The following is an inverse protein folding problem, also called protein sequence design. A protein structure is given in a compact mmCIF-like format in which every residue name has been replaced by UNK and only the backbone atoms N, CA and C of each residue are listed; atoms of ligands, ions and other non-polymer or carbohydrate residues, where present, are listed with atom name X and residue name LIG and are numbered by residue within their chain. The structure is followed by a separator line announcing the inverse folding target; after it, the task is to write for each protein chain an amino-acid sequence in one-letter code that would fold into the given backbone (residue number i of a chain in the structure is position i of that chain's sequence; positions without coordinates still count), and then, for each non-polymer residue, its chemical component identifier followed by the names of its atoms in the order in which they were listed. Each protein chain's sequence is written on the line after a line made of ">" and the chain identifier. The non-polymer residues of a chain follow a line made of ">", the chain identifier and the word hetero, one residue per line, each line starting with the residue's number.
data_IF_556962406450
#
_entry.id   IF_556962406450
#
_cell.length_a   1.000
_cell.length_b   1.000
_cell.length_c   1.000
_cell.angle_alpha   90.00
_cell.angle_beta   90.00
_cell.angle_gamma   90.00
#
_symmetry.space_group_name_H-M   'P 1'
#
loop_
_entity.id
_entity.type
_entity.pdbx_description
1 polymer ?
#
# COMPACT_ATOMS: atom_id res chain seq x y z
N UNK A 1 -12.24 -4.02 -2.97
CA UNK A 1 -11.14 -3.35 -2.80
C UNK A 1 -11.38 -2.18 -1.59
N UNK A 2 -9.77 -2.17 -0.93
CA UNK A 2 -9.61 -1.26 -0.09
C UNK A 2 -8.56 0.04 0.06
N UNK A 3 -8.88 0.39 -0.85
CA UNK A 3 -8.63 1.73 -1.64
C UNK A 3 -9.34 2.77 -2.25
N UNK A 4 -9.15 4.41 -1.75
CA UNK A 4 -10.20 5.82 -2.15
C UNK A 4 -9.25 6.09 -3.07
N UNK A 5 -9.36 6.71 -4.33
CA UNK A 5 -8.72 7.82 -5.22
C UNK A 5 -10.07 9.36 -4.93
N UNK A 6 -8.63 9.74 -4.31
CA UNK A 6 -9.28 11.53 -3.67
C UNK A 6 -8.56 12.46 -4.68
N UNK A 7 -7.69 12.30 -5.61
CA UNK A 7 -7.26 13.32 -6.89
C UNK A 7 -6.98 12.28 -7.74
N UNK A 8 -6.43 13.61 -8.66
CA UNK A 8 -5.60 13.35 -10.16
C UNK A 8 -4.47 12.25 -9.86
N UNK A 9 -4.70 11.03 -10.51
CA UNK A 9 -4.15 10.14 -10.61
C UNK A 9 -2.36 10.35 -11.95
N UNK A 10 -2.78 11.32 -13.08
CA UNK A 10 -2.01 11.63 -14.09
C UNK A 10 -0.62 11.71 -13.56
N UNK A 11 0.27 12.40 -12.11
CA UNK A 11 1.43 12.47 -12.20
C UNK A 11 1.93 10.64 -11.86
N UNK A 12 1.18 10.54 -10.96
CA UNK A 12 1.13 8.89 -10.56
C UNK A 12 1.64 8.02 -11.95
N UNK A 13 0.91 8.08 -12.92
CA UNK A 13 1.12 7.30 -13.90
C UNK A 13 1.68 7.43 -14.99
N UNK A 14 1.62 9.09 -15.32
CA UNK A 14 2.44 9.52 -16.09
C UNK A 14 4.02 9.01 -15.96
N UNK A 15 4.70 8.23 -15.84
CA UNK A 15 5.98 7.64 -16.02
C UNK A 15 6.84 6.87 -16.89
N UNK A 16 8.03 7.03 -16.81
CA UNK A 16 8.48 6.40 -17.89
C UNK A 16 9.48 4.90 -17.11
N UNK A 17 9.42 5.14 -16.05
CA UNK A 17 9.66 3.97 -15.43
C UNK A 17 9.30 2.53 -15.87
N UNK A 18 10.12 1.14 -16.44
CA UNK A 18 8.67 -0.03 -16.50
C UNK A 18 8.13 -0.50 -15.35
N UNK A 19 8.84 -0.40 -14.48
CA UNK A 19 8.13 -0.54 -12.78
C UNK A 19 8.44 0.30 -11.73
N UNK A 20 6.74 0.70 -11.02
CA UNK A 20 6.78 1.37 -9.64
C UNK A 20 6.31 0.76 -9.12
N UNK A 21 6.84 0.51 -7.62
CA UNK A 21 6.03 0.22 -6.60
C UNK A 21 5.37 0.99 -5.20
N UNK A 22 4.57 1.27 -4.58
CA UNK A 22 4.21 1.92 -3.61
C UNK A 22 5.19 1.01 -2.67
N UNK A 23 5.71 2.24 -1.98
CA UNK A 23 6.41 2.01 -0.46
C UNK A 23 5.80 1.33 0.31
N UNK A 24 5.99 0.20 0.96
CA UNK A 24 5.51 -0.23 2.59
C UNK A 24 5.76 0.94 3.12
N UNK A 25 4.92 1.17 3.49
CA UNK A 25 4.11 2.16 4.82
C UNK A 25 5.16 1.80 6.20
N UNK A 26 5.48 0.29 6.11
CA UNK A 26 6.43 0.01 7.36
C UNK A 26 8.05 -0.29 7.08
N UNK A 27 7.98 0.19 6.02
CA UNK A 27 10.04 -0.20 4.85
C UNK A 27 10.96 0.17 6.28
N UNK A 28 10.70 1.50 6.77
CA UNK A 28 11.97 2.22 7.46
C UNK A 28 11.79 1.68 8.93
N UNK A 29 11.15 0.82 9.79
CA UNK A 29 10.64 0.31 10.75
C UNK A 29 10.86 -0.84 10.60
N UNK A 30 10.44 -1.48 9.31
CA UNK A 30 10.84 -2.89 9.54
C UNK A 30 11.37 -3.37 7.96
N UNK A 31 12.55 -2.94 7.83
CA UNK A 31 13.44 -3.23 6.56
C UNK A 31 13.46 -4.53 5.47
N UNK A 32 13.48 -5.99 6.55
CA UNK A 32 13.80 -6.91 6.47
C UNK A 32 12.19 -7.95 5.70
N UNK A 33 11.28 -7.00 5.25
CA UNK A 33 9.67 -7.27 4.90
C UNK A 33 9.75 -6.82 3.28
N UNK A 34 10.92 -6.07 2.82
CA UNK A 34 11.07 -5.54 1.31
C UNK A 34 10.47 -4.20 1.61
N UNK A 35 10.82 -3.08 0.61
CA UNK A 35 11.08 -1.92 0.14
C UNK A 35 9.04 -1.45 -0.22
N UNK A 36 8.47 -2.55 -0.67
CA UNK A 36 7.58 -2.79 -1.84
C UNK A 36 6.25 -2.91 -1.39
N UNK A 37 5.24 -2.63 -1.35
CA UNK A 37 3.76 -3.00 -1.23
C UNK A 37 3.36 -3.12 -2.49
N UNK A 38 2.76 -4.73 -2.68
CA UNK A 38 2.33 -4.85 -4.18
C UNK A 38 0.73 -4.28 -4.06
N UNK A 39 0.28 -3.86 -3.40
CA UNK A 39 -1.13 -2.91 -3.81
C UNK A 39 -1.57 -1.77 -4.73
N UNK A 40 -0.14 -1.27 -5.19
CA UNK A 40 0.07 -0.61 -6.42
C UNK A 40 0.94 -0.71 -6.76
N UNK A 41 1.13 -0.95 -8.57
CA UNK A 41 2.11 -1.20 -9.24
C UNK A 41 1.62 -0.21 -10.68
N UNK A 42 3.28 0.19 -10.95
CA UNK A 42 2.65 0.69 -12.40
C UNK A 42 3.83 -0.16 -13.03
N UNK A 43 3.24 -1.34 -14.45
CA UNK A 43 4.44 -1.95 -14.93
C UNK A 43 4.12 -2.01 -16.37
N UNK A 44 5.39 -1.64 -17.06
CA UNK A 44 4.83 -1.76 -18.01
C UNK A 44 4.92 -3.22 -19.09
N UNK A 45 3.90 -3.10 -19.92
CA UNK A 45 3.30 -4.43 -20.54
C UNK A 45 4.53 -5.41 -20.85
N UNK A 46 4.93 -6.51 -20.68
CA UNK A 46 6.20 -7.17 -21.46
C UNK A 46 7.24 -7.13 -20.36
N UNK A 47 7.39 -5.95 -19.69
CA UNK A 47 8.96 -5.72 -18.51
C UNK A 47 8.26 -6.79 -17.19
N UNK A 48 9.77 -7.41 -17.09
CA UNK A 48 9.65 -8.11 -15.92
C UNK A 48 9.04 -9.55 -15.26
N UNK A 49 9.33 -10.12 -17.22
CA UNK A 49 8.80 -11.35 -17.43
C UNK A 49 8.68 -12.43 -16.31
N UNK A 50 9.89 -12.72 -16.03
CA UNK A 50 10.75 -13.13 -15.13
C UNK A 50 9.74 -13.63 -13.79
N UNK A 51 8.69 -12.36 -13.15
CA UNK A 51 7.54 -12.30 -11.77
C UNK A 51 7.18 -12.94 -12.16
N UNK A 52 6.40 -13.54 -13.38
CA UNK A 52 5.65 -14.43 -14.00
C UNK A 52 5.42 -15.78 -14.02
N UNK A 53 6.95 -15.84 -15.00
CA UNK A 53 7.25 -17.06 -15.48
C UNK A 53 8.22 -18.32 -14.26
N UNK A 54 8.55 -17.23 -13.53
CA UNK A 54 9.30 -18.04 -12.34
C UNK A 54 8.43 -18.37 -11.32
N UNK A 55 7.18 -17.96 -11.52
CA UNK A 55 6.38 -18.36 -10.26
C UNK A 55 6.23 -19.50 -9.79
N UNK A 56 6.37 -20.39 -8.26
CA UNK A 56 6.55 -21.65 -7.99
C UNK A 56 5.52 -21.57 -7.48
N UNK A 57 4.12 -21.51 -7.04
CA UNK A 57 2.92 -22.59 -6.43
C UNK A 57 3.34 -22.64 -5.19
N UNK A 58 4.65 -23.54 -5.27
CA UNK A 58 5.06 -24.40 -4.08
C UNK A 58 6.08 -23.24 -3.08
N UNK A 59 6.51 -22.03 -3.68
CA UNK A 59 7.47 -20.97 -3.55
C UNK A 59 6.07 -20.27 -2.29
N UNK A 60 5.23 -20.13 -2.49
CA UNK A 60 4.14 -19.50 -1.56
C UNK A 60 3.50 -20.96 -0.66
N UNK A 61 3.42 -22.15 -1.06
CA UNK A 61 2.98 -22.97 -0.32
C UNK A 61 3.66 -23.61 1.35
N UNK A 62 2.98 -22.45 2.21
CA UNK A 62 3.04 -23.19 3.75
C UNK A 62 3.83 -23.99 4.35
N UNK A 63 4.99 -24.48 3.84
CA UNK A 63 5.80 -25.60 4.90
C UNK A 63 7.04 -24.65 5.57
N UNK A 64 7.24 -24.01 5.69
CA UNK A 64 7.98 -23.30 6.93
C UNK A 64 7.41 -22.06 7.88
N UNK A 65 7.87 -21.68 8.72
CA UNK A 65 7.30 -20.92 9.58
C UNK A 65 7.33 -19.27 9.69
N UNK A 66 7.42 -18.59 8.21
CA UNK A 66 7.11 -17.54 7.95
C UNK A 66 6.51 -17.15 7.14
N UNK A 67 5.21 -16.74 7.05
CA UNK A 67 4.08 -16.60 5.60
C UNK A 67 4.42 -15.11 5.56
N UNK A 68 5.22 -14.29 5.57
CA UNK A 68 5.66 -12.79 5.17
C UNK A 68 6.41 -13.36 4.30
N UNK A 69 7.08 -14.14 3.82
CA UNK A 69 7.93 -14.75 3.20
C UNK A 69 7.43 -15.13 1.92
N UNK A 70 6.00 -14.97 1.89
CA UNK A 70 5.06 -16.04 1.08
C UNK A 70 4.06 -15.41 0.27
N UNK A 71 3.64 -13.42 0.64
CA UNK A 71 3.06 -12.90 -0.03
C UNK A 71 3.39 -12.20 -1.59
N UNK A 72 2.69 -11.82 -2.64
CA UNK A 72 2.79 -11.38 -4.04
C UNK A 72 3.99 -10.42 -3.21
N UNK A 73 3.53 -9.97 -2.66
CA UNK A 73 4.56 -8.30 -1.88
C UNK A 73 6.45 -8.89 -2.12
N UNK A 74 5.81 -9.72 -1.17
CA UNK A 74 7.31 -10.63 -1.01
C UNK A 74 8.32 -10.95 -2.25
N UNK A 75 7.33 -12.05 -2.90
CA UNK A 75 7.63 -12.48 -4.29
C UNK A 75 8.17 -11.03 -5.13
N UNK A 76 7.38 -10.20 -5.32
CA UNK A 76 7.85 -9.27 -6.44
C UNK A 76 9.50 -8.67 -5.70
N UNK A 77 9.05 -8.58 -4.65
CA UNK A 77 10.38 -7.74 -3.72
C UNK A 77 11.72 -9.02 -4.32
N UNK A 78 11.41 -9.95 -3.99
CA UNK A 78 12.50 -11.15 -4.20
C UNK A 78 13.13 -11.40 -5.39
N UNK A 79 11.94 -11.35 -6.90
CA UNK A 79 12.34 -10.99 -7.87
C UNK A 79 13.43 -9.74 -8.52
N UNK A 80 12.31 -8.32 -8.00
CA UNK A 80 12.76 -6.94 -8.59
C UNK A 80 14.19 -6.89 -7.68
N UNK A 81 14.34 -6.48 -6.25
CA UNK A 81 15.24 -6.26 -5.44
C UNK A 81 14.51 -4.66 -5.28
N UNK A 82 15.53 -3.93 -4.17
CA UNK A 82 15.56 -2.79 -3.44
C UNK A 82 15.29 -1.25 -5.01
N UNK A 83 16.23 -2.10 -6.04
CA UNK A 83 16.44 -0.54 -6.87
C UNK A 83 15.72 -0.18 -7.60
N UNK A 84 14.32 -0.60 -7.60
CA UNK A 84 12.78 0.32 -8.46
C UNK A 84 12.71 1.33 -7.70
N UNK A 85 12.15 2.60 -8.57
CA UNK A 85 11.51 3.83 -7.82
C UNK A 85 9.89 3.18 -7.40
N UNK A 86 10.11 4.06 -6.23
CA UNK A 86 8.54 3.99 -5.30
C UNK A 86 7.69 5.48 -5.50
N UNK A 87 6.54 5.22 -5.17
CA UNK A 87 5.47 5.89 -5.04
C UNK A 87 5.63 6.09 -3.42
N UNK A 88 5.66 7.23 -2.61
CA UNK A 88 5.56 7.28 -1.28
C UNK A 88 4.75 8.36 -0.89
N UNK A 89 4.52 8.97 0.37
CA UNK A 89 3.51 9.77 1.20
C UNK A 89 3.97 11.24 0.34
N UNK A 90 5.38 11.33 -0.05
CA UNK A 90 5.39 12.41 -1.10
C UNK A 90 4.74 12.61 -2.62
N UNK A 91 4.15 11.72 -3.15
CA UNK A 91 3.49 11.86 -3.90
C UNK A 91 2.40 11.69 -4.08
N UNK A 92 1.66 11.73 -2.70
CA UNK A 92 0.03 11.60 -2.57
C UNK A 92 -0.34 10.47 -2.40
N UNK A 93 0.40 9.14 -2.47
CA UNK A 93 0.33 7.67 -2.38
C UNK A 93 0.58 7.56 -0.38
N UNK A 94 -0.93 7.34 -0.01
CA UNK A 94 -1.20 7.24 1.86
C UNK A 94 -1.41 5.93 1.97
N UNK A 95 -0.92 5.41 3.30
CA UNK A 95 -2.12 4.52 4.25
C UNK A 95 -2.48 5.29 5.16
N UNK A 96 -4.05 5.13 5.90
CA UNK A 96 -4.62 5.28 6.31
C UNK A 96 -4.38 5.26 7.56
N UNK A 97 -4.04 4.02 7.43
CA UNK A 97 -3.64 3.58 9.51
C UNK A 97 -2.17 4.08 9.63
N UNK A 98 -1.32 4.43 8.96
CA UNK A 98 -0.10 5.30 8.97
C UNK A 98 0.47 6.58 9.06
N UNK A 99 -0.10 7.43 8.04
CA UNK A 99 -0.13 8.68 7.60
C UNK A 99 -0.82 9.21 8.11
N UNK A 100 -2.58 8.99 7.65
CA UNK A 100 -3.64 9.58 8.96
C UNK A 100 -4.03 9.44 9.98
N UNK A 101 -4.29 8.67 10.25
CA UNK A 101 -4.49 8.19 11.96
C UNK A 101 -3.52 8.18 13.18
N UNK A 102 -3.38 8.73 13.71
CA UNK A 102 -3.19 9.44 14.75
C UNK A 102 -2.90 7.83 15.73
N UNK A 103 -1.34 7.68 16.31
CA UNK A 103 -1.41 6.70 17.04
C UNK A 103 -2.22 6.76 18.64
N UNK A 104 -2.50 5.97 19.25
CA UNK A 104 -2.88 6.13 20.44
C UNK A 104 -1.90 5.99 21.38
N UNK A 105 -1.25 7.30 22.08
CA UNK A 105 -0.23 6.81 23.11
C UNK A 105 -0.25 5.52 24.27
N UNK A 106 -1.24 5.56 24.40
CA UNK A 106 -1.37 4.05 25.11
C UNK A 106 -1.40 2.68 24.89
N UNK A 107 -1.88 2.52 23.55
CA UNK A 107 -1.76 1.28 23.17
C UNK A 107 -1.16 0.84 21.99
N UNK A 108 -0.55 2.45 21.17
CA UNK A 108 0.04 2.25 20.49
C UNK A 108 -0.60 1.79 18.72
N UNK A 109 -1.84 1.73 19.07
CA UNK A 109 -2.78 0.87 17.93
C UNK A 109 -3.00 2.05 17.18
N UNK A 110 -3.16 2.70 15.77
CA UNK A 110 -4.24 3.47 15.18
C UNK A 110 -5.54 3.86 16.04
N UNK A 111 -5.56 4.99 16.38
CA UNK A 111 -6.51 5.52 17.20
C UNK A 111 -7.86 6.05 15.68
N UNK A 112 -8.79 5.17 16.10
CA UNK A 112 -9.91 5.01 15.20
C UNK A 112 -10.91 5.74 15.57
N UNK A 113 -10.75 5.96 16.88
CA UNK A 113 -11.96 7.05 17.75
C UNK A 113 -11.42 8.39 17.09
N UNK A 114 -10.37 9.23 16.65
CA UNK A 114 -10.71 10.33 16.21
C UNK A 114 -10.95 10.40 14.81
N UNK A 115 -11.73 11.52 14.33
CA UNK A 115 -11.77 12.09 13.22
C UNK A 115 -10.80 12.16 12.71
N UNK A 116 -10.48 12.53 11.13
CA UNK A 116 -9.23 12.99 10.63
C UNK A 116 -9.75 13.33 9.74
N UNK A 117 -8.77 14.47 9.01
CA UNK A 117 -9.27 15.50 7.60
C UNK A 117 -8.17 14.56 6.44
N UNK A 118 -8.76 14.84 5.16
CA UNK A 118 -8.08 14.43 4.07
C UNK A 118 -6.85 15.08 4.14
N UNK A 119 -5.36 14.71 3.74
CA UNK A 119 -4.77 15.45 3.30
C UNK A 119 -4.49 16.16 2.26
N UNK A 120 -3.96 16.94 2.40
CA UNK A 120 -3.29 18.12 1.44
C UNK A 120 -2.65 17.52 0.45
N UNK A 121 -2.43 17.26 -0.90
CA UNK A 121 -2.35 16.60 -2.04
C UNK A 121 -1.94 15.30 -2.29
N UNK A 122 -3.05 14.54 -1.20
CA UNK A 122 -3.50 13.14 -1.01
C UNK A 122 -4.17 13.00 -2.73
N UNK A 123 -3.47 11.78 -3.20
CA UNK A 123 -3.96 11.12 -4.63
C UNK A 123 -4.74 9.78 -4.43
N UNK A 124 -4.40 9.43 -3.58
CA UNK A 124 -4.67 7.64 -3.36
C UNK A 124 -4.13 7.50 -1.84
N UNK A 125 -5.62 6.55 -1.31
CA UNK A 125 -5.15 5.84 0.06
C UNK A 125 -6.00 4.68 -0.14
N UNK A 126 -4.43 3.51 0.66
CA UNK A 126 -4.91 2.37 1.19
C UNK A 126 -5.04 2.35 2.65
N UNK A 127 -6.08 1.40 2.66
CA UNK A 127 -7.04 1.09 3.85
C UNK A 127 -6.51 -0.24 4.15
N UNK A 128 -5.19 -0.71 4.25
CA UNK A 128 -4.62 -2.14 4.71
C UNK A 128 -4.69 -2.68 6.27
N UNK A 129 -4.90 -3.48 6.28
CA UNK A 129 -4.48 -4.23 7.80
C UNK A 129 -5.57 -4.12 8.56
N UNK A 130 -7.20 -4.45 7.72
CA UNK A 130 -8.40 -4.95 8.11
C UNK A 130 -8.91 -3.39 8.42
N UNK A 131 -9.31 -2.47 8.11
CA UNK A 131 -9.25 -0.82 8.06
C UNK A 131 -11.05 -1.00 6.91
N UNK A 132 -11.61 -1.20 6.63
CA UNK A 132 -12.65 -1.39 5.17
C UNK A 132 -13.21 0.44 5.37
N UNK A 133 -13.00 1.01 4.30
CA UNK A 133 -13.51 2.09 4.29
C UNK A 133 -15.10 2.34 3.94
N UNK A 134 -15.72 1.52 3.55
CA UNK A 134 -17.02 1.04 3.23
C UNK A 134 -17.88 1.03 4.78
N UNK A 135 -17.28 0.40 5.75
CA UNK A 135 -18.09 0.62 7.24
C UNK A 135 -18.45 1.50 7.39
N UNK A 136 -19.98 1.81 7.51
CA UNK A 136 -20.71 2.56 8.39
C UNK A 136 -20.11 3.55 9.09
N UNK A 137 -19.41 2.83 10.67
CA UNK A 137 -18.74 3.70 11.53
C UNK A 137 -17.34 4.22 11.14
N UNK A 138 -16.79 3.71 10.05
CA UNK A 138 -15.63 4.53 9.65
C UNK A 138 -15.77 5.76 8.67
N UNK A 139 -17.02 5.88 7.81
CA UNK A 139 -17.55 6.72 7.12
C UNK A 139 -17.95 7.80 7.98
N UNK A 140 -18.85 7.71 8.98
CA UNK A 140 -19.20 8.55 9.98
C UNK A 140 -18.45 9.45 10.67
N UNK A 141 -17.42 8.70 11.38
CA UNK A 141 -16.12 9.24 11.69
C UNK A 141 -15.27 10.22 10.59
N UNK A 142 -15.37 9.67 9.53
CA UNK A 142 -14.03 10.06 8.84
C UNK A 142 -14.70 10.92 7.56
N UNK A 143 -15.17 11.60 7.63
CA UNK A 143 -16.91 12.19 6.74
C UNK A 143 -16.36 12.41 5.55
N UNK A 144 -14.88 12.68 4.87
CA UNK A 144 -14.11 12.70 3.26
C UNK A 144 -14.10 11.29 2.89
N UNK A 145 -14.46 9.72 3.51
CA UNK A 145 -14.28 9.18 3.65
C UNK A 145 -15.31 8.91 2.19
N UNK A 146 -16.39 9.09 2.91
CA UNK A 146 -17.94 9.14 2.41
C UNK A 146 -17.64 9.78 1.08
N UNK A 147 -17.32 10.86 1.06
CA UNK A 147 -17.71 12.13 -0.54
C UNK A 147 -17.17 11.15 -1.39
N UNK A 148 -16.10 10.26 -1.44
CA UNK A 148 -14.99 9.86 -2.03
C UNK A 148 -15.16 8.33 -2.71
N UNK A 149 -15.97 7.52 -1.42
CA UNK A 149 -16.67 6.47 -1.94
C UNK A 149 -17.56 6.44 -3.02
N UNK A 150 -17.45 5.81 -3.91
CA UNK A 150 -18.44 5.47 -5.18
C UNK A 150 -19.44 4.47 -4.43
#
# INVERSE_FOLDING_TARGET
>A
LDTIIVGSLDPLVDRAEDFVAWQDPNWGRRPKFGKFNSSMVLLRAGSHPEVWTSFESECVAGTRPNPVAYSDQAWIFRMLGEHHPVWSEQDGVLSFKRHIVRRSLFTRRPDLTKPTNLPAGARIIFFHGGIDPRRPDIQERHGWIRQHIA
#
